data_IF_984829707441
#
_entry.id   IF_984829707441
#
_cell.length_a   1.000
_cell.length_b   1.000
_cell.length_c   1.000
_cell.angle_alpha   90.00
_cell.angle_beta   90.00
_cell.angle_gamma   90.00
#
_symmetry.space_group_name_H-M   'P 1'
#
loop_
_entity.id
_entity.type
_entity.pdbx_description
1 polymer ?
#
# COMPACT_ATOMS: atom_id res chain seq x y z
N UNK A 1 7.56 61.40 -23.40
CA UNK A 1 8.63 60.02 -23.26
C UNK A 1 8.30 59.24 -21.24
N UNK A 2 8.85 60.40 -20.67
CA UNK A 2 8.99 60.14 -19.28
C UNK A 2 7.59 59.49 -18.53
N UNK A 3 6.36 59.86 -18.93
CA UNK A 3 5.22 60.05 -18.63
C UNK A 3 4.58 58.16 -18.99
N UNK A 4 4.82 57.84 -20.16
CA UNK A 4 4.85 56.72 -20.94
C UNK A 4 5.64 55.50 -19.88
N UNK A 5 6.64 56.09 -19.73
CA UNK A 5 7.91 55.07 -19.02
C UNK A 5 7.47 54.70 -17.39
N UNK A 6 6.87 55.87 -17.23
CA UNK A 6 6.18 55.20 -15.50
C UNK A 6 5.13 54.50 -15.53
N UNK A 7 4.27 54.70 -16.86
CA UNK A 7 2.94 54.07 -16.85
C UNK A 7 3.25 52.35 -17.13
N UNK A 8 3.99 52.73 -17.90
CA UNK A 8 5.01 50.54 -18.42
C UNK A 8 5.28 50.33 -16.77
N UNK A 9 5.97 50.65 -16.00
CA UNK A 9 6.38 50.39 -14.91
C UNK A 9 5.84 49.81 -13.72
N UNK A 10 4.64 51.06 -13.72
CA UNK A 10 3.61 50.41 -12.94
C UNK A 10 2.77 49.59 -13.06
N UNK A 11 2.04 49.07 -14.89
CA UNK A 11 1.76 47.95 -14.97
C UNK A 11 2.29 47.51 -15.15
N UNK A 12 3.16 46.95 -15.57
CA UNK A 12 4.91 45.72 -15.09
C UNK A 12 4.72 45.34 -13.70
N UNK A 13 5.16 46.00 -12.50
CA UNK A 13 5.02 45.84 -11.54
C UNK A 13 3.78 45.15 -10.70
N UNK A 14 2.89 45.56 -11.67
CA UNK A 14 1.14 44.76 -11.03
C UNK A 14 1.40 43.25 -11.68
N UNK A 15 1.60 43.27 -13.02
CA UNK A 15 1.34 41.96 -13.71
C UNK A 15 2.69 41.38 -12.72
N UNK A 16 4.04 41.44 -12.27
CA UNK A 16 4.59 40.68 -11.18
C UNK A 16 4.52 40.26 -9.88
N UNK A 17 3.34 41.16 -9.43
CA UNK A 17 2.44 40.66 -8.10
C UNK A 17 1.68 39.63 -8.43
N UNK A 18 0.57 40.33 -9.30
CA UNK A 18 -0.38 38.87 -9.41
C UNK A 18 -0.28 37.32 -9.93
N UNK A 19 1.61 37.73 -10.76
CA UNK A 19 2.35 36.01 -10.98
C UNK A 19 2.60 35.75 -9.55
N UNK A 20 2.96 36.43 -9.18
CA UNK A 20 3.38 35.41 -7.28
C UNK A 20 2.82 35.44 -6.55
N UNK A 21 1.12 34.70 -6.59
CA UNK A 21 0.00 34.33 -5.68
C UNK A 21 -0.52 32.83 -5.68
N UNK A 22 0.68 32.09 -6.35
CA UNK A 22 -0.49 30.79 -6.33
C UNK A 22 1.31 30.05 -5.68
N UNK A 23 0.94 29.64 -4.65
CA UNK A 23 1.60 28.93 -3.79
C UNK A 23 1.19 27.71 -3.89
N UNK A 24 2.19 26.77 -5.63
CA UNK A 24 1.23 24.92 -5.42
C UNK A 24 1.29 24.47 -4.51
N UNK A 25 1.80 25.05 -3.25
CA UNK A 25 1.95 24.16 -1.82
C UNK A 25 0.83 24.21 -0.84
N UNK A 26 -0.32 24.91 -1.48
CA UNK A 26 -1.49 25.25 -0.75
C UNK A 26 -2.12 24.09 -0.12
N UNK A 27 -2.14 23.09 0.67
CA UNK A 27 -2.26 21.81 1.52
C UNK A 27 -3.32 22.06 2.27
N UNK A 28 -4.77 21.50 1.69
CA UNK A 28 -6.09 21.47 3.20
C UNK A 28 -6.11 20.19 3.48
N UNK A 29 -5.88 20.35 5.20
CA UNK A 29 -6.02 18.87 5.83
C UNK A 29 -7.40 19.26 6.13
N UNK A 30 -7.50 17.38 5.81
CA UNK A 30 -9.11 17.46 6.51
C UNK A 30 -8.87 15.67 6.87
N UNK A 31 -10.28 15.52 7.94
CA UNK A 31 -9.94 13.89 8.59
C UNK A 31 -11.57 13.46 8.00
N UNK A 32 -11.49 12.10 7.86
CA UNK A 32 -12.99 11.35 7.53
C UNK A 32 -13.33 10.83 9.08
N UNK A 33 -14.68 10.68 8.92
CA UNK A 33 -15.39 10.51 10.28
C UNK A 33 -14.86 9.12 10.67
N UNK A 34 -14.81 7.99 10.33
CA UNK A 34 -13.54 6.92 10.78
C UNK A 34 -11.81 7.09 11.75
N UNK A 35 -11.75 8.22 11.31
CA UNK A 35 -10.39 8.55 11.54
C UNK A 35 -8.81 9.03 10.52
N UNK A 36 -9.32 8.39 9.08
CA UNK A 36 -8.17 8.35 8.41
C UNK A 36 -8.00 10.13 7.95
N UNK A 37 -6.51 9.97 8.08
CA UNK A 37 -6.41 11.69 7.82
C UNK A 37 -6.38 12.02 6.00
N UNK A 38 -6.77 13.11 5.67
CA UNK A 38 -6.73 13.44 3.80
C UNK A 38 -6.04 14.73 3.93
N UNK A 39 -5.04 14.63 2.74
CA UNK A 39 -3.84 15.98 2.69
C UNK A 39 -4.80 16.13 1.30
N UNK A 40 -4.96 17.25 0.79
CA UNK A 40 -5.80 17.51 -0.33
C UNK A 40 -4.99 19.01 -1.01
N UNK A 41 -4.13 18.61 -2.46
CA UNK A 41 -3.92 19.89 -3.18
C UNK A 41 -3.77 20.07 -4.30
N UNK A 42 -4.70 21.19 -4.33
CA UNK A 42 -5.76 21.17 -5.73
C UNK A 42 -4.76 21.88 -6.61
N UNK A 43 -4.68 21.54 -7.79
CA UNK A 43 -3.94 22.04 -8.85
C UNK A 43 -4.41 21.59 -10.39
N UNK A 44 -5.13 22.82 -11.48
CA UNK A 44 -6.30 22.72 -12.35
C UNK A 44 -5.26 23.20 -13.50
N UNK A 45 -3.56 23.06 -13.25
CA UNK A 45 -2.88 23.33 -14.14
C UNK A 45 -2.02 22.08 -15.11
N UNK A 46 -3.30 20.87 -15.16
CA UNK A 46 -2.52 19.32 -15.78
C UNK A 46 -4.43 18.45 -15.40
N UNK A 47 -4.62 18.03 -16.36
CA UNK A 47 -6.32 17.18 -16.44
C UNK A 47 -5.68 15.84 -16.00
N UNK A 48 -4.83 15.52 -15.05
CA UNK A 48 -3.82 14.76 -14.02
C UNK A 48 -4.32 14.86 -12.18
N UNK A 49 -4.41 13.69 -11.52
CA UNK A 49 -4.25 13.55 -10.24
C UNK A 49 -3.47 12.44 -9.77
N UNK A 50 -2.13 12.90 -8.80
CA UNK A 50 -1.66 12.12 -7.97
C UNK A 50 -2.78 11.23 -7.15
N UNK A 51 -2.89 10.13 -6.73
CA UNK A 51 -3.28 9.76 -5.43
C UNK A 51 -2.37 8.55 -4.65
N UNK A 52 -2.37 8.73 -3.27
CA UNK A 52 -1.41 7.81 -2.78
C UNK A 52 -2.18 7.76 -1.42
N UNK A 53 -2.24 6.14 -1.04
CA UNK A 53 -2.51 5.94 0.43
C UNK A 53 -1.60 5.37 1.31
N UNK A 54 -1.22 6.34 2.24
CA UNK A 54 -0.07 5.63 2.94
C UNK A 54 -0.53 5.00 4.29
N UNK A 55 -0.07 3.91 4.86
CA UNK A 55 0.10 3.22 5.93
C UNK A 55 1.18 3.31 6.60
N UNK A 56 0.73 3.98 8.00
CA UNK A 56 2.29 4.30 8.88
C UNK A 56 2.67 2.88 9.82
N UNK A 57 2.89 2.06 8.80
CA UNK A 57 3.49 0.62 9.38
C UNK A 57 4.56 0.62 8.34
N UNK A 58 5.45 0.11 8.86
CA UNK A 58 6.79 -0.86 7.67
C UNK A 58 6.87 -2.28 8.34
N UNK A 59 8.80 -1.97 7.81
CA UNK A 59 9.45 -2.85 8.09
C UNK A 59 9.83 -3.25 10.17
N UNK A 60 9.65 -1.66 10.40
CA UNK A 60 9.82 -1.68 11.84
C UNK A 60 8.85 -2.64 12.59
N UNK A 61 7.94 -2.72 12.58
CA UNK A 61 6.10 -2.90 13.10
C UNK A 61 6.25 -4.51 12.75
N UNK A 62 6.87 -5.11 11.93
CA UNK A 62 7.43 -6.66 12.00
C UNK A 62 8.73 -6.85 11.96
N UNK A 63 9.62 -6.88 12.45
CA UNK A 63 10.71 -6.65 12.47
C UNK A 63 11.46 -8.20 12.06
N UNK A 64 12.35 -8.40 11.04
CA UNK A 64 13.08 -9.71 10.20
C UNK A 64 11.74 -10.69 9.71
N UNK A 65 10.96 -10.31 9.48
CA UNK A 65 9.97 -11.23 9.30
C UNK A 65 9.38 -11.04 7.81
N UNK A 66 9.65 -9.51 6.79
CA UNK A 66 9.08 -9.59 5.54
C UNK A 66 7.69 -9.03 5.35
N UNK A 67 7.13 -9.12 6.27
CA UNK A 67 5.52 -9.08 6.58
C UNK A 67 4.68 -8.04 5.76
N UNK A 68 5.49 -7.05 5.93
CA UNK A 68 5.36 -5.42 5.63
C UNK A 68 5.46 -5.37 3.81
N UNK A 69 6.72 -5.91 3.46
CA UNK A 69 6.82 -5.71 2.01
C UNK A 69 6.27 -7.19 1.58
N UNK A 70 5.73 -7.96 2.14
CA UNK A 70 4.43 -8.75 1.17
C UNK A 70 3.43 -8.31 0.95
N UNK A 71 3.01 -6.90 1.89
CA UNK A 71 1.69 -6.33 1.40
C UNK A 71 1.92 -5.13 0.36
N UNK A 72 2.92 -4.98 -0.09
CA UNK A 72 3.47 -4.43 -1.34
C UNK A 72 2.77 -5.02 -2.46
N UNK A 73 3.07 -6.11 -2.35
CA UNK A 73 2.55 -7.25 -3.94
C UNK A 73 1.38 -7.85 -3.14
N UNK A 74 0.99 -8.12 -2.20
CA UNK A 74 -0.52 -8.77 -1.71
C UNK A 74 -2.27 -7.97 -2.10
N UNK A 75 -1.37 -6.60 -1.52
CA UNK A 75 -2.86 -5.29 -1.44
C UNK A 75 -3.17 -5.65 -3.32
N UNK A 76 -2.76 -5.59 -4.08
CA UNK A 76 -2.70 -5.84 -5.87
C UNK A 76 -3.70 -7.28 -5.93
N UNK A 77 -3.11 -8.17 -5.47
CA UNK A 77 -3.56 -9.26 -5.96
C UNK A 77 -5.43 -9.57 -6.07
N UNK A 78 -6.00 -8.35 -5.41
CA UNK A 78 -7.20 -7.95 -4.83
C UNK A 78 -7.91 -8.13 -3.84
N UNK A 79 -9.67 -8.17 -3.91
CA UNK A 79 -10.39 -8.58 -3.11
C UNK A 79 -11.33 -9.65 -3.14
N UNK A 80 -12.77 -9.66 -2.28
CA UNK A 80 -13.32 -10.83 -2.30
C UNK A 80 -14.26 -10.10 -3.56
N UNK A 81 -14.38 -9.04 -3.77
CA UNK A 81 -14.76 -8.86 -4.93
C UNK A 81 -14.17 -8.47 -6.69
N UNK A 82 -12.82 -8.37 -6.09
CA UNK A 82 -11.77 -8.13 -7.34
C UNK A 82 -10.77 -8.82 -7.20
N UNK A 83 -10.61 -9.60 -8.35
CA UNK A 83 -9.45 -10.89 -8.79
C UNK A 83 -9.88 -11.59 -8.75
N UNK A 84 -11.33 -12.07 -8.62
CA UNK A 84 -11.48 -13.39 -8.86
C UNK A 84 -13.29 -13.66 -9.29
N UNK A 85 -13.22 -15.21 -9.81
CA UNK A 85 -14.63 -15.46 -10.85
C UNK A 85 -15.74 -15.55 -9.59
N UNK A 86 -15.41 -16.46 -8.28
CA UNK A 86 -16.26 -16.59 -7.37
C UNK A 86 -15.64 -16.88 -6.19
N UNK A 87 -15.53 -16.00 -4.88
CA UNK A 87 -15.02 -15.47 -3.77
C UNK A 87 -15.37 -16.39 -2.72
N UNK A 88 -16.67 -17.19 -2.92
CA UNK A 88 -16.97 -18.04 -2.02
C UNK A 88 -16.47 -19.52 -1.98
N UNK A 89 -16.91 -20.16 -3.09
CA UNK A 89 -15.53 -21.05 -3.17
C UNK A 89 -14.38 -21.06 -3.41
N UNK A 90 -13.47 -19.90 -3.71
CA UNK A 90 -11.75 -19.62 -3.83
C UNK A 90 -11.36 -19.60 -2.18
N UNK A 91 -12.70 -18.53 -0.96
CA UNK A 91 -12.08 -18.53 0.09
C UNK A 91 -11.77 -20.12 0.71
N UNK A 92 -12.55 -21.31 0.47
CA UNK A 92 -12.29 -22.50 1.04
C UNK A 92 -11.07 -23.08 0.96
N UNK A 93 -10.07 -22.70 -0.50
CA UNK A 93 -8.57 -23.21 -0.90
C UNK A 93 -7.95 -22.45 0.01
N UNK A 94 -8.10 -20.69 -0.13
CA UNK A 94 -7.47 -19.97 0.81
C UNK A 94 -7.36 -20.15 2.22
N UNK A 95 -8.53 -20.42 2.63
CA UNK A 95 -8.53 -20.51 4.02
C UNK A 95 -7.42 -22.21 4.43
N UNK A 96 -7.83 -22.84 3.64
CA UNK A 96 -6.67 -24.60 3.32
C UNK A 96 -5.08 -24.30 3.43
N UNK A 97 -5.37 -23.28 2.59
CA UNK A 97 -3.56 -22.97 2.10
C UNK A 97 -3.05 -21.73 3.22
N UNK A 98 -3.85 -21.09 4.01
CA UNK A 98 -3.22 -20.70 5.15
C UNK A 98 -2.90 -20.84 6.35
N UNK A 99 -3.86 -22.22 6.64
CA UNK A 99 -3.65 -23.13 7.76
C UNK A 99 -2.21 -24.25 7.23
N UNK A 100 -1.80 -24.61 6.31
CA UNK A 100 -1.07 -25.33 5.34
C UNK A 100 0.59 -24.63 5.55
N UNK A 101 0.51 -22.85 5.46
CA UNK A 101 1.81 -22.57 5.75
C UNK A 101 2.07 -22.10 7.43
N UNK A 102 1.24 -22.06 8.32
CA UNK A 102 1.29 -21.75 9.75
C UNK A 102 1.81 -23.31 9.57
N UNK A 103 1.28 -24.72 9.51
CA UNK A 103 1.47 -25.95 10.08
C UNK A 103 3.18 -25.90 9.09
N UNK A 104 3.35 -25.56 8.11
CA UNK A 104 4.80 -25.59 7.52
C UNK A 104 5.53 -24.92 7.86
N UNK A 105 5.16 -23.60 8.64
CA UNK A 105 6.29 -22.52 9.78
C UNK A 105 6.59 -23.43 10.85
N UNK A 106 5.73 -24.28 11.44
CA UNK A 106 6.26 -24.92 12.67
C UNK A 106 6.52 -26.84 12.75
N UNK A 107 6.48 -26.86 11.15
CA UNK A 107 7.47 -28.45 11.12
C UNK A 107 8.66 -28.17 11.19
N UNK A 108 9.54 -28.97 11.51
CA UNK A 108 11.02 -29.11 11.52
C UNK A 108 11.10 -30.05 10.25
N UNK A 109 10.57 -30.99 10.79
CA UNK A 109 11.05 -32.31 9.57
C UNK A 109 11.32 -32.40 8.40
N UNK A 110 12.09 -32.86 7.88
CA UNK A 110 12.22 -32.45 6.19
C UNK A 110 11.19 -33.24 5.58
N UNK A 111 10.89 -34.24 5.62
CA UNK A 111 10.15 -35.20 4.95
C UNK A 111 8.50 -34.64 4.80
N UNK A 112 8.15 -34.01 6.47
CA UNK A 112 6.76 -33.82 6.12
C UNK A 112 6.50 -32.23 5.68
N UNK A 113 7.54 -31.42 6.24
CA UNK A 113 7.53 -30.04 5.31
C UNK A 113 7.72 -30.48 3.85
N UNK A 114 8.22 -31.35 2.98
CA UNK A 114 8.03 -31.71 1.54
C UNK A 114 6.41 -32.11 1.87
N UNK A 115 6.20 -32.92 2.01
CA UNK A 115 4.64 -33.79 2.13
C UNK A 115 3.70 -31.91 2.20
N UNK A 116 3.88 -31.72 2.92
CA UNK A 116 3.17 -29.97 3.13
C UNK A 116 3.11 -29.19 2.27
N UNK A 117 4.53 -28.79 1.39
CA UNK A 117 4.35 -27.94 0.75
C UNK A 117 3.78 -28.52 -0.58
N UNK A 118 4.06 -30.02 -1.00
CA UNK A 118 2.86 -30.46 -2.38
C UNK A 118 1.82 -30.42 -2.06
N UNK A 119 0.63 -30.54 -1.03
CA UNK A 119 -0.17 -30.02 -0.41
C UNK A 119 -0.53 -28.65 -0.57
N UNK A 120 -0.08 -27.86 -0.38
CA UNK A 120 0.13 -25.99 -0.69
C UNK A 120 0.51 -26.07 -2.08
N UNK A 121 0.87 -26.76 -2.96
CA UNK A 121 0.78 -26.63 -4.54
C UNK A 121 -0.21 -27.15 -5.55
N UNK A 122 -1.13 -28.01 -4.42
CA UNK A 122 -2.04 -28.94 -5.03
C UNK A 122 -3.25 -28.04 -4.96
N UNK A 123 -3.17 -27.19 -3.22
CA UNK A 123 -4.59 -26.28 -3.19
C UNK A 123 -4.74 -24.88 -3.79
N UNK A 124 -3.42 -24.88 -4.06
CA UNK A 124 -2.73 -23.44 -5.01
C UNK A 124 -3.12 -23.29 -6.20
N UNK A 125 -3.29 -24.36 -6.68
CA UNK A 125 -3.47 -24.49 -8.20
C UNK A 125 -5.36 -24.90 -8.49
N UNK A 126 -6.01 -25.59 -7.33
CA UNK A 126 -7.01 -25.28 -7.32
C UNK A 126 -7.90 -23.72 -6.77
N UNK A 127 -7.34 -22.74 -5.55
CA UNK A 127 -7.58 -21.52 -5.86
C UNK A 127 -7.10 -20.70 -7.46
N UNK A 128 -6.31 -21.17 -7.49
CA UNK A 128 -5.89 -20.04 -9.32
C UNK A 128 -6.70 -20.67 -10.04
N UNK A 129 -7.89 -21.60 -10.03
CA UNK A 129 -8.68 -21.72 -11.13
C UNK A 129 -10.01 -20.42 -10.80
N UNK A 130 -9.71 -19.72 -9.40
CA UNK A 130 -10.64 -18.99 -9.49
C UNK A 130 -10.61 -17.51 -9.86
N UNK A 131 -8.85 -17.38 -9.07
CA UNK A 131 -8.38 -16.36 -9.56
C UNK A 131 -7.97 -15.68 -10.75
N UNK A 132 -8.59 -14.39 -10.38
CA UNK A 132 -8.21 -13.77 -12.41
C UNK A 132 -7.08 -12.54 -12.11
N UNK A 133 -5.88 -12.92 -12.55
CA UNK A 133 -4.44 -12.20 -12.73
C UNK A 133 -4.50 -11.27 -12.61
N UNK A 134 -3.96 -10.16 -11.96
CA UNK A 134 -3.95 -8.09 -12.81
C UNK A 134 -5.35 -8.07 -12.81
N UNK A 135 -6.18 -8.50 -12.64
CA UNK A 135 -7.91 -7.73 -12.32
C UNK A 135 -7.47 -5.90 -12.01
N UNK A 136 -7.32 -5.86 -10.44
CA UNK A 136 -6.83 -4.68 -10.23
C UNK A 136 -5.97 -3.49 -11.03
N UNK A 137 -4.78 -4.13 -11.31
CA UNK A 137 -4.32 -2.95 -12.38
C UNK A 137 -5.24 -2.95 -13.87
N UNK A 138 -5.41 -3.82 -14.11
CA UNK A 138 -6.22 -4.18 -15.04
C UNK A 138 -7.74 -2.99 -15.47
N UNK A 139 -8.18 -2.74 -14.21
CA UNK A 139 -9.20 -1.90 -13.93
C UNK A 139 -8.03 -0.39 -13.65
N UNK A 140 -7.51 -0.08 -12.95
CA UNK A 140 -6.68 1.10 -12.84
C UNK A 140 -6.14 1.33 -14.03
N UNK A 141 -5.62 0.50 -14.88
CA UNK A 141 -5.07 1.17 -16.52
C UNK A 141 -6.99 1.61 -17.46
N UNK A 142 -7.94 0.56 -17.29
CA UNK A 142 -9.13 1.03 -17.94
C UNK A 142 -9.77 1.87 -17.94
N UNK A 143 -9.35 2.89 -16.25
CA UNK A 143 -9.76 3.87 -15.90
C UNK A 143 -8.65 5.20 -15.96
N UNK A 144 -7.83 4.89 -17.09
CA UNK A 144 -7.05 6.12 -17.23
C UNK A 144 -5.81 5.78 -15.93
N UNK A 145 -5.62 5.45 -15.52
CA UNK A 145 -4.82 5.11 -14.20
C UNK A 145 -3.23 4.79 -14.79
N UNK A 146 -1.91 5.02 -14.09
CA UNK A 146 -0.76 5.26 -14.80
C UNK A 146 0.25 5.03 -13.67
N UNK A 147 1.49 4.56 -13.80
CA UNK A 147 2.03 4.19 -12.51
C UNK A 147 1.71 3.88 -11.50
N UNK A 148 1.06 2.66 -11.62
CA UNK A 148 0.81 2.06 -10.45
C UNK A 148 1.57 1.04 -9.66
N UNK A 149 1.78 1.81 -8.16
CA UNK A 149 3.28 1.43 -7.89
C UNK A 149 2.87 1.41 -6.50
N UNK A 150 3.62 0.76 -5.47
CA UNK A 150 4.01 0.35 -4.51
C UNK A 150 5.28 0.95 -3.37
N UNK A 151 5.62 1.06 -2.36
CA UNK A 151 6.69 0.97 -2.10
C UNK A 151 6.64 0.59 -0.42
N UNK A 152 7.40 0.09 0.16
CA UNK A 152 7.70 -0.42 1.66
C UNK A 152 9.20 0.36 2.40
N UNK A 153 8.64 1.22 3.22
CA UNK A 153 10.12 1.61 4.09
C UNK A 153 10.26 0.99 5.33
N UNK A 154 10.85 1.30 6.09
CA UNK A 154 10.84 0.60 7.83
C UNK A 154 9.76 1.64 8.47
N UNK A 155 9.38 2.58 8.16
CA UNK A 155 8.06 3.26 8.86
C UNK A 155 6.95 3.31 8.54
N UNK A 156 6.42 3.01 6.88
CA UNK A 156 5.83 3.10 6.29
C UNK A 156 5.52 2.05 5.22
N UNK A 157 4.11 2.08 4.16
CA UNK A 157 3.97 1.45 3.66
C UNK A 157 3.18 2.40 2.16
N UNK A 158 3.32 2.61 1.21
CA UNK A 158 2.56 3.80 0.27
C UNK A 158 2.44 2.86 -0.90
N UNK A 159 1.18 3.11 -1.28
CA UNK A 159 0.38 2.64 -2.52
C UNK A 159 0.00 4.39 -3.14
N UNK A 160 0.39 4.11 -4.44
CA UNK A 160 0.18 5.35 -5.19
C UNK A 160 -0.37 5.03 -7.18
N UNK A 161 -0.65 6.29 -7.83
CA UNK A 161 -0.85 6.05 -8.68
C UNK A 161 -1.63 7.28 -9.16
N UNK A 162 -1.23 7.65 -10.41
CA UNK A 162 -1.40 8.89 -11.58
C UNK A 162 -2.89 8.58 -12.08
N UNK A 163 -3.98 8.99 -12.20
CA UNK A 163 -5.11 8.85 -12.94
C UNK A 163 -5.72 10.56 -13.59
N UNK A 164 -7.18 10.21 -14.36
CA UNK A 164 -7.60 11.52 -14.89
C UNK A 164 -8.47 11.95 -14.05
N UNK A 165 -8.62 12.86 -14.01
CA UNK A 165 -10.05 13.72 -12.56
C UNK A 165 -11.18 13.00 -13.22
N UNK A 166 -12.12 12.56 -14.39
CA UNK A 166 -13.22 12.56 -14.66
C UNK A 166 -13.41 11.12 -14.51
N UNK A 167 -12.11 9.86 -13.40
CA UNK A 167 -12.45 8.57 -13.07
C UNK A 167 -12.28 9.07 -11.46
N UNK A 168 -12.30 9.70 -10.64
CA UNK A 168 -11.99 9.61 -9.25
C UNK A 168 -12.71 9.30 -8.67
N UNK A 169 -14.12 8.77 -9.00
CA UNK A 169 -15.04 8.19 -8.59
C UNK A 169 -14.37 6.29 -8.22
N UNK A 170 -13.76 5.91 -9.47
CA UNK A 170 -13.89 4.92 -9.91
C UNK A 170 -12.06 4.58 -9.03
N UNK A 171 -11.29 5.58 -9.17
CA UNK A 171 -10.22 5.47 -8.46
C UNK A 171 -10.42 5.30 -7.06
N UNK A 172 -11.24 6.29 -6.25
CA UNK A 172 -11.52 6.15 -4.86
C UNK A 172 -11.88 4.93 -4.47
N UNK A 173 -13.18 4.23 -5.28
CA UNK A 173 -13.76 2.93 -5.10
C UNK A 173 -12.43 1.53 -5.23
N UNK A 174 -11.97 1.87 -6.61
CA UNK A 174 -10.67 0.81 -6.63
C UNK A 174 -9.90 0.55 -5.41
N UNK A 175 -9.20 2.00 -4.88
CA UNK A 175 -8.50 2.32 -4.19
C UNK A 175 -8.56 1.84 -2.54
N UNK A 176 -9.93 2.72 -1.84
CA UNK A 176 -10.44 1.92 -0.77
C UNK A 176 -10.90 0.26 -0.68
N UNK A 177 -11.23 0.06 -1.55
CA UNK A 177 -11.62 -1.68 -1.97
C UNK A 177 -10.34 -2.31 -1.57
N UNK A 178 -9.53 -2.19 -1.73
CA UNK A 178 -8.33 -2.78 -1.18
C UNK A 178 -8.03 -2.98 0.32
N UNK A 179 -8.13 -1.93 0.70
CA UNK A 179 -8.19 -1.70 2.15
C UNK A 179 -9.16 -2.29 2.79
N UNK A 180 -10.20 -2.26 2.27
CA UNK A 180 -11.47 -3.02 3.08
C UNK A 180 -11.74 -4.14 3.19
N UNK A 181 -11.44 -4.82 2.03
CA UNK A 181 -11.30 -6.78 1.98
C UNK A 181 -10.33 -7.72 0.99
N UNK A 182 -8.81 -7.27 1.87
CA UNK A 182 -7.93 -7.52 1.18
C UNK A 182 -8.05 -9.40 1.00
N UNK A 183 -7.63 -9.56 -0.24
CA UNK A 183 -7.29 -11.44 -0.31
C UNK A 183 -5.77 -11.47 -0.29
N UNK A 184 -5.54 -12.71 0.22
CA UNK A 184 -3.88 -12.99 0.17
C UNK A 184 -4.34 -14.00 -1.26
N UNK A 185 -4.20 -13.63 -2.16
CA UNK A 185 -4.54 -14.81 -3.23
C UNK A 185 -3.40 -14.86 -4.16
N UNK A 186 -2.60 -15.90 -4.77
CA UNK A 186 -2.07 -15.77 -5.40
C UNK A 186 0.02 -15.94 -4.69
N UNK A 187 -0.40 -16.25 -2.64
CA UNK A 187 0.50 -16.13 -2.09
C UNK A 187 1.41 -16.42 -2.40
N UNK A 188 1.37 -17.91 -3.51
CA UNK A 188 2.63 -18.70 -3.56
C UNK A 188 3.53 -18.33 -4.66
N UNK A 189 2.73 -17.52 -5.84
CA UNK A 189 3.50 -16.62 -6.81
C UNK A 189 4.75 -15.99 -6.15
N UNK A 190 3.68 -15.12 -5.05
CA UNK A 190 4.54 -13.81 -4.73
C UNK A 190 5.48 -14.11 -3.76
N UNK A 191 5.31 -15.17 -2.85
CA UNK A 191 6.14 -16.08 -1.99
C UNK A 191 7.66 -15.95 -3.02
N UNK A 192 7.97 -16.82 -4.04
CA UNK A 192 8.85 -16.96 -4.97
C UNK A 192 9.21 -15.22 -5.54
N UNK A 193 8.37 -14.59 -5.85
CA UNK A 193 9.08 -13.27 -6.29
C UNK A 193 9.89 -12.62 -5.55
N UNK A 194 9.33 -12.53 -4.24
CA UNK A 194 9.89 -11.89 -2.75
C UNK A 194 11.52 -12.74 -2.76
N UNK A 195 11.07 -14.35 -2.97
CA UNK A 195 12.65 -14.84 -2.76
C UNK A 195 13.64 -14.35 -4.12
N UNK A 196 13.17 -14.19 -4.95
CA UNK A 196 14.15 -13.40 -6.33
C UNK A 196 14.38 -12.61 -5.95
N UNK A 197 13.96 -11.46 -5.25
CA UNK A 197 14.26 -10.14 -4.75
C UNK A 197 15.35 -10.06 -3.80
N UNK A 198 15.15 -11.03 -2.78
CA UNK A 198 15.89 -10.82 -1.77
C UNK A 198 17.42 -11.70 -2.31
N UNK A 199 17.13 -12.87 -3.29
CA UNK A 199 18.69 -13.38 -3.85
C UNK A 199 19.15 -11.81 -4.53
N UNK A 200 18.56 -11.89 -5.42
CA UNK A 200 19.04 -10.10 -6.27
C UNK A 200 19.52 -8.90 -5.03
N UNK A 201 19.11 -8.98 -4.11
CA UNK A 201 19.56 -7.98 -3.05
C UNK A 201 20.50 -8.09 -2.50
N UNK A 202 20.85 -9.78 -2.19
CA UNK A 202 22.57 -10.30 -1.80
C UNK A 202 23.26 -10.40 -2.43
N UNK A 203 23.01 -10.62 -3.51
CA UNK A 203 24.13 -10.71 -5.05
C UNK A 203 24.42 -9.04 -5.08
N UNK A 204 24.26 -7.84 -4.61
CA UNK A 204 24.76 -6.74 -4.29
C UNK A 204 25.16 -6.34 -3.19
N UNK A 205 26.50 -5.85 -3.51
CA UNK A 205 27.60 -5.57 -2.31
C UNK A 205 27.53 -4.55 -1.99
N UNK A 206 26.99 -3.40 -2.30
CA UNK A 206 26.18 -2.38 -1.61
C UNK A 206 25.01 -2.52 -0.33
N UNK A 207 24.27 -3.22 -0.92
CA UNK A 207 23.17 -3.37 -0.26
C UNK A 207 23.31 -4.70 0.97
N UNK A 208 24.51 -5.21 0.67
CA UNK A 208 24.72 -5.96 1.67
C UNK A 208 25.70 -5.17 2.91
N UNK A 209 26.57 -4.42 2.56
CA UNK A 209 27.34 -3.27 3.34
C UNK A 209 26.36 -2.17 3.99
N UNK A 210 25.47 -1.56 3.89
CA UNK A 210 24.10 -0.95 4.07
C UNK A 210 23.44 -1.59 4.85
N UNK A 211 23.21 -2.76 4.79
CA UNK A 211 22.56 -4.01 5.85
C UNK A 211 23.45 -4.39 6.95
N UNK A 212 25.03 -4.38 6.83
CA UNK A 212 25.91 -4.61 8.12
C UNK A 212 25.77 -3.71 8.87
N UNK A 213 26.01 -2.27 8.21
CA UNK A 213 26.22 -1.03 9.24
C UNK A 213 24.79 -0.55 9.87
N UNK A 214 23.69 -0.80 9.02
CA UNK A 214 22.29 -0.84 9.83
C UNK A 214 22.06 -1.50 10.75
N UNK A 215 22.04 -3.29 10.97
CA UNK A 215 22.38 -3.28 11.86
C UNK A 215 22.83 -3.82 12.55
N UNK A 216 24.45 -3.00 12.65
CA UNK A 216 25.33 -2.49 14.22
C UNK A 216 24.92 -1.31 14.51
N UNK A 217 24.35 -0.25 13.65
CA UNK A 217 24.34 0.86 14.39
C UNK A 217 22.95 0.81 14.93
N UNK A 218 21.95 0.13 14.45
CA UNK A 218 20.97 0.26 15.45
C UNK A 218 20.04 -1.21 16.18
N UNK A 219 21.72 -1.55 16.77
CA UNK A 219 21.34 -2.93 17.34
C UNK A 219 20.56 -2.93 18.66
N UNK A 220 19.73 -3.77 18.44
CA UNK A 220 18.77 -3.47 19.86
C UNK A 220 17.83 -3.20 19.72
N UNK A 221 17.36 -2.31 18.74
CA UNK A 221 16.52 -1.86 18.21
C UNK A 221 15.36 -2.45 16.41
N UNK A 222 14.10 -2.25 16.45
CA UNK A 222 13.86 -2.90 14.74
C UNK A 222 14.14 -2.29 14.20
N UNK A 223 15.15 -1.03 13.85
CA UNK A 223 15.57 -0.77 12.70
C UNK A 223 17.01 -1.38 12.28
N UNK A 224 17.29 -2.30 13.41
CA UNK A 224 18.34 -3.35 12.49
C UNK A 224 18.35 -4.37 11.92
N UNK A 225 17.18 -4.61 11.32
CA UNK A 225 16.74 -5.44 10.37
C UNK A 225 16.11 -5.27 9.21
N UNK A 226 16.19 -5.70 7.87
CA UNK A 226 16.36 -5.65 6.63
C UNK A 226 14.76 -5.24 6.30
N UNK A 227 14.27 -4.71 5.39
CA UNK A 227 12.70 -4.54 5.07
C UNK A 227 12.50 -6.22 4.33
N UNK A 228 12.65 -6.09 3.70
CA UNK A 228 12.77 -7.64 3.06
C UNK A 228 12.67 -8.74 4.68
N UNK A 229 13.43 -8.19 5.28
CA UNK A 229 13.52 -9.97 6.42
C UNK A 229 14.51 -10.46 6.45
N UNK A 230 14.81 -11.53 7.01
CA UNK A 230 16.07 -12.69 6.87
C UNK A 230 15.25 -14.26 6.00
N UNK A 231 16.39 -14.88 5.12
CA UNK A 231 16.19 -16.00 4.71
C UNK A 231 14.97 -16.67 5.07
N UNK A 232 15.32 -17.02 6.17
CA UNK A 232 14.58 -18.04 7.11
C UNK A 232 13.73 -17.61 7.59
N UNK A 233 12.80 -16.29 7.64
CA UNK A 233 11.70 -15.93 7.99
C UNK A 233 10.84 -15.85 6.63
N UNK A 234 11.81 -14.96 5.11
CA UNK A 234 11.01 -15.86 4.04
C UNK A 234 10.70 -17.15 3.56
N UNK A 235 11.87 -18.31 4.15
CA UNK A 235 11.44 -19.55 4.34
C UNK A 235 10.17 -20.25 4.75
N UNK A 236 9.84 -19.06 5.71
CA UNK A 236 8.71 -19.94 6.63
C UNK A 236 7.61 -18.88 6.98
N UNK A 237 6.75 -18.40 5.95
CA UNK A 237 6.20 -17.30 5.88
C UNK A 237 4.79 -17.87 6.94
N UNK A 238 4.18 -17.19 7.67
CA UNK A 238 3.03 -17.40 8.63
C UNK A 238 1.74 -16.64 8.06
N UNK A 239 0.76 -17.13 7.32
CA UNK A 239 -0.35 -16.16 6.70
C UNK A 239 -0.73 -15.44 8.02
N UNK A 240 -1.30 -16.28 8.82
CA UNK A 240 -1.92 -15.72 10.18
C UNK A 240 -1.28 -14.86 10.83
N UNK A 241 0.13 -13.93 10.98
CA UNK A 241 0.72 -13.63 11.20
C UNK A 241 0.64 -12.00 10.42
N UNK A 242 1.02 -12.78 9.17
CA UNK A 242 0.54 -11.54 7.66
C UNK A 242 -1.24 -10.69 8.53
N UNK A 243 -2.08 -11.73 8.64
CA UNK A 243 -3.61 -11.31 8.49
C UNK A 243 -3.48 -10.09 10.34
N UNK A 244 -2.81 -11.02 11.45
CA UNK A 244 -2.72 -10.36 12.59
C UNK A 244 -2.18 -8.64 11.74
N UNK A 245 -1.23 -8.78 11.78
CA UNK A 245 -0.64 -7.56 10.73
C UNK A 245 -0.91 -6.49 9.77
N UNK A 246 -1.93 -6.66 9.29
CA UNK A 246 -2.87 -6.18 8.26
C UNK A 246 -4.38 -5.52 9.67
N UNK A 247 -4.62 -6.20 10.26
CA UNK A 247 -5.75 -5.79 11.22
C UNK A 247 -5.35 -5.05 12.54
N UNK A 248 -3.79 -5.07 12.30
CA UNK A 248 -3.41 -3.95 13.68
C UNK A 248 -3.43 -2.87 12.80
N UNK A 249 -2.76 -2.84 11.94
CA UNK A 249 -1.99 -1.20 11.16
C UNK A 249 -2.79 -1.24 9.56
N UNK A 250 -3.92 -1.59 9.19
CA UNK A 250 -4.55 -1.27 8.17
C UNK A 250 -5.77 -1.04 8.53
N UNK A 251 -5.94 -0.05 9.92
CA UNK A 251 -6.82 0.66 10.12
C UNK A 251 -7.14 2.50 9.96
N UNK A 252 -7.99 2.81 9.66
CA UNK A 252 -8.73 4.28 9.01
C UNK A 252 -7.08 5.25 9.93
N UNK A 253 -7.62 5.15 11.00
CA UNK A 253 -6.35 6.38 11.98
C UNK A 253 -4.96 6.10 12.19
N UNK A 254 -4.95 4.87 11.28
CA UNK A 254 -3.14 4.48 10.87
C UNK A 254 -2.72 5.09 9.64
N UNK A 255 -3.82 5.29 8.80
CA UNK A 255 -3.61 5.62 6.98
C UNK A 255 -3.78 7.21 6.90
N UNK A 256 -3.07 7.30 5.91
CA UNK A 256 -3.45 9.11 5.15
C UNK A 256 -3.70 8.37 3.68
N UNK A 257 -4.60 9.22 3.25
CA UNK A 257 -5.18 9.72 2.09
C UNK A 257 -4.60 11.15 1.45
N UNK A 258 -3.77 10.99 0.02
CA UNK A 258 -3.02 12.24 -0.75
C UNK A 258 -3.50 12.50 -1.80
N UNK A 259 -4.39 13.15 -1.83
CA UNK A 259 -4.57 13.59 -3.55
C UNK A 259 -4.21 15.38 -3.51
N UNK A 260 -3.55 14.90 -4.80
CA UNK A 260 -3.07 16.26 -5.59
C UNK A 260 -2.94 16.17 -7.34
N UNK A 261 -3.81 17.44 -7.60
CA UNK A 261 -3.63 17.44 -8.81
C UNK A 261 -5.30 18.24 -9.48
N UNK A 262 -5.98 17.89 -10.56
CA UNK A 262 -6.71 18.48 -10.85
C UNK A 262 -8.22 17.80 -10.17
N UNK A 263 -8.16 18.30 -8.94
CA UNK A 263 -9.80 18.27 -8.03
C UNK A 263 -10.37 19.54 -7.32
N UNK A 264 -11.45 18.56 -7.36
CA UNK A 264 -11.97 20.17 -6.20
C UNK A 264 -11.99 19.63 -4.57
N UNK A 265 -11.47 20.54 -3.65
CA UNK A 265 -11.26 20.00 -2.55
C UNK A 265 -12.61 19.93 -2.01
N UNK A 266 -13.32 21.31 -2.25
CA UNK A 266 -14.57 21.58 -1.29
C UNK A 266 -15.56 20.77 -1.71
N UNK A 267 -15.91 19.97 -3.02
CA UNK A 267 -16.57 18.78 -2.80
C UNK A 267 -16.51 17.47 -3.04
N UNK A 268 -14.99 16.82 -2.72
CA UNK A 268 -14.52 16.10 -2.72
C UNK A 268 -14.98 14.84 -1.20
N UNK A 269 -15.36 15.90 -0.38
CA UNK A 269 -15.03 14.92 0.87
C UNK A 269 -16.47 13.75 1.18
N UNK A 270 -17.53 14.01 0.52
CA UNK A 270 -18.67 13.13 0.58
C UNK A 270 -18.37 11.74 -0.18
N UNK A 271 -17.46 11.91 -1.33
CA UNK A 271 -17.11 10.75 -2.14
C UNK A 271 -16.04 10.23 -1.48
N UNK A 272 -14.81 11.26 -0.41
CA UNK A 272 -13.54 10.25 0.36
C UNK A 272 -14.40 9.33 1.50
N UNK A 273 -15.88 10.06 2.26
CA UNK A 273 -16.07 9.25 3.15
C UNK A 273 -17.17 8.54 2.61
N UNK A 274 -17.50 8.26 1.59
CA UNK A 274 -18.43 7.51 1.30
C UNK A 274 -17.52 5.89 0.62
N UNK A 275 -16.56 5.91 0.29
CA UNK A 275 -15.48 5.16 -0.09
C UNK A 275 -14.23 4.49 0.83
N UNK A 276 -13.57 5.61 1.45
CA UNK A 276 -12.36 5.33 2.26
C UNK A 276 -13.13 5.20 3.80
N UNK A 277 -14.73 5.86 4.30
CA UNK A 277 -14.80 6.07 5.39
C UNK A 277 -15.40 4.27 6.11
N UNK A 278 -15.64 3.41 5.27
CA UNK A 278 -15.92 2.09 5.71
C UNK A 278 -14.74 1.21 5.92
N UNK A 279 -13.26 1.59 5.87
CA UNK A 279 -12.14 1.13 6.31
C UNK A 279 -12.71 0.90 7.81
N UNK A 280 -12.05 0.16 8.19
CA UNK A 280 -12.13 -0.38 9.47
C UNK A 280 -11.22 0.82 10.78
N UNK A 281 -12.05 1.18 12.01
CA UNK A 281 -11.28 2.50 12.57
C UNK A 281 -10.49 1.60 13.67
N UNK A 282 -9.49 2.44 13.64
CA UNK A 282 -8.51 1.75 14.92
C UNK A 282 -9.19 1.94 16.36
N UNK A 283 -9.95 0.88 16.95
CA UNK A 283 -9.95 0.62 18.37
C UNK A 283 -9.29 1.21 19.35
N UNK A 284 -9.62 2.59 19.43
CA UNK A 284 -8.89 3.18 21.17
C UNK A 284 -8.76 1.96 22.24
N UNK A 285 -8.12 1.74 21.98
CA UNK A 285 -7.76 0.50 23.32
C UNK A 285 -8.35 1.47 24.69
N UNK A 286 -9.74 0.63 24.91
CA UNK A 286 -10.28 1.17 26.71
C UNK A 286 -8.82 1.08 27.11
N UNK A 287 -8.51 2.36 27.61
CA UNK A 287 -7.69 2.37 29.13
C UNK A 287 -8.30 2.24 30.11
N UNK A 288 -8.76 0.63 30.39
CA UNK A 288 -9.06 1.08 32.21
C UNK A 288 -8.21 0.85 32.78
N UNK A 289 -7.97 1.97 33.53
CA UNK A 289 -7.02 1.95 34.72
C UNK A 289 -7.89 1.50 35.65
N UNK A 290 -7.47 0.11 35.97
CA UNK A 290 -7.78 -0.54 37.69
C UNK A 290 -6.90 -0.31 38.18
#
# INVERSE_FOLDING_TARGET
MKRYLTLITLFLTTLSLLAQTRNPLQVTEKRLSNGMQVWLNEDHTRPQVFGAVVVKAGSKDCPNTGIAHYFEHILFKGTDKIGTADYQSEKLWLDSITAKYDELARTKDVVRRSLIQKDINRLSLQAGEYAIPNEFQTLIQRFGGTQLNAYTSTDETVYHNFFVPQYINQWCELNSERFFSPVFRLFQNELEAVYEEKNRSSDDVFHNAIDDIQRRVFAGTPYAYPILGSTESIKNPQLSEMSAFYQRHYVAGNMELVLCGDIDADTIMPLLERTFGPITELKKASITVH
#
